data_IF_795741580239
#
_entry.id   IF_795741580239
#
_cell.length_a   1.000
_cell.length_b   1.000
_cell.length_c   1.000
_cell.angle_alpha   90.00
_cell.angle_beta   90.00
_cell.angle_gamma   90.00
#
_symmetry.space_group_name_H-M   'P 1'
#
loop_
_entity.id
_entity.type
_entity.pdbx_description
1 polymer ?
#
# COMPACT_ATOMS: atom_id res chain seq x y z
N UNK A 1 -18.72 -35.57 7.63
CA UNK A 1 -17.83 -34.96 8.21
C UNK A 1 -16.82 -35.15 7.60
N UNK A 2 -16.14 -34.08 6.60
CA UNK A 2 -14.64 -33.93 5.95
C UNK A 2 -14.31 -32.82 5.92
N UNK A 3 -14.37 -31.55 5.53
CA UNK A 3 -13.08 -30.87 6.42
C UNK A 3 -12.15 -31.16 4.87
N UNK A 4 -12.51 -29.90 4.54
CA UNK A 4 -10.57 -28.81 4.35
C UNK A 4 -10.71 -28.81 2.57
N UNK A 5 -11.20 -28.17 1.84
CA UNK A 5 -10.21 -27.94 0.73
C UNK A 5 -9.65 -26.18 1.29
N UNK A 6 -9.34 -26.27 1.62
CA UNK A 6 -8.40 -24.56 2.10
C UNK A 6 -7.19 -24.18 0.77
N UNK A 7 -7.04 -23.78 0.33
CA UNK A 7 -6.35 -22.97 -1.14
C UNK A 7 -4.89 -23.28 -0.66
N UNK A 8 -4.15 -24.24 -1.34
CA UNK A 8 -2.41 -24.32 -1.59
C UNK A 8 -2.57 -23.11 -2.55
N UNK A 9 -1.94 -22.19 -1.42
CA UNK A 9 -1.52 -21.01 -1.74
C UNK A 9 0.13 -21.52 -1.25
N UNK A 10 0.80 -22.37 -0.97
CA UNK A 10 2.41 -22.93 -0.82
C UNK A 10 2.84 -21.64 -2.35
N UNK A 11 3.42 -20.97 -1.96
CA UNK A 11 4.67 -20.39 -2.98
C UNK A 11 5.06 -18.93 -2.70
N UNK A 12 4.61 -18.16 -1.64
CA UNK A 12 5.31 -17.00 -1.15
C UNK A 12 5.59 -17.06 0.76
N UNK A 13 5.68 -17.67 1.45
CA UNK A 13 5.47 -17.40 2.73
C UNK A 13 6.41 -18.03 3.62
N UNK A 14 7.46 -18.46 2.92
CA UNK A 14 8.43 -20.16 3.74
C UNK A 14 9.40 -19.51 4.41
N UNK A 15 9.62 -17.74 4.44
CA UNK A 15 10.64 -17.51 4.27
C UNK A 15 10.75 -15.79 5.13
N UNK A 16 9.45 -15.10 5.56
CA UNK A 16 9.17 -14.28 5.77
C UNK A 16 9.28 -14.12 7.33
N UNK A 17 10.14 -13.23 7.85
CA UNK A 17 9.78 -13.50 9.42
C UNK A 17 8.90 -12.45 9.91
N UNK A 18 7.93 -12.74 11.20
CA UNK A 18 7.22 -12.14 11.83
C UNK A 18 7.43 -10.74 12.17
N UNK A 19 8.89 -10.26 11.90
CA UNK A 19 9.47 -8.53 12.05
C UNK A 19 9.41 -8.16 10.76
N UNK A 20 9.72 -8.65 9.78
CA UNK A 20 9.90 -8.06 8.60
C UNK A 20 8.31 -8.14 7.91
N UNK A 21 7.07 -8.47 8.38
CA UNK A 21 5.59 -8.73 7.86
C UNK A 21 5.61 -7.08 8.50
N UNK A 22 5.76 -7.27 10.14
CA UNK A 22 5.68 -5.90 11.00
C UNK A 22 6.60 -4.42 10.30
N UNK A 23 7.66 -4.33 9.72
CA UNK A 23 8.41 -3.57 9.26
C UNK A 23 7.20 -3.15 7.85
N UNK A 24 7.31 -3.90 7.17
CA UNK A 24 6.14 -4.11 5.54
C UNK A 24 5.06 -3.21 5.71
N UNK A 25 4.25 -3.77 6.74
CA UNK A 25 3.21 -3.13 7.34
C UNK A 25 3.51 -1.58 7.23
N UNK A 26 4.29 -1.59 8.17
CA UNK A 26 4.79 0.10 8.69
C UNK A 26 5.21 1.29 7.80
N UNK A 27 6.05 0.03 6.69
CA UNK A 27 6.37 0.60 5.44
C UNK A 27 5.20 1.36 4.11
N UNK A 28 4.32 0.31 4.29
CA UNK A 28 2.90 1.22 3.87
C UNK A 28 2.55 1.91 4.22
N UNK A 29 2.35 1.72 5.86
CA UNK A 29 1.53 2.96 6.27
C UNK A 29 1.88 4.15 6.48
N UNK A 30 3.67 4.17 6.50
CA UNK A 30 3.74 5.22 6.30
C UNK A 30 3.94 6.01 4.96
N UNK A 31 4.16 5.09 3.57
CA UNK A 31 3.71 5.71 2.41
C UNK A 31 2.71 6.10 2.08
N UNK A 32 1.60 5.84 2.71
CA UNK A 32 0.01 6.35 2.59
C UNK A 32 -0.17 6.85 3.37
N UNK A 33 0.84 7.81 4.23
CA UNK A 33 0.47 9.24 5.12
C UNK A 33 1.27 10.11 4.09
N UNK A 34 2.43 9.71 4.14
CA UNK A 34 3.30 11.11 3.02
C UNK A 34 2.11 10.92 1.87
N UNK A 35 1.52 10.03 1.25
CA UNK A 35 0.82 10.48 -0.11
C UNK A 35 -0.86 11.78 0.40
N UNK A 36 -1.30 11.40 1.57
CA UNK A 36 -2.23 11.84 2.34
C UNK A 36 -2.03 13.06 2.43
N UNK A 37 -0.58 13.19 3.19
CA UNK A 37 -0.19 15.10 3.18
C UNK A 37 0.42 15.50 1.82
N UNK A 38 1.03 14.92 1.17
CA UNK A 38 0.71 15.18 -0.37
C UNK A 38 -0.54 15.67 -0.97
N UNK A 39 -1.25 15.42 -1.36
CA UNK A 39 -2.65 15.63 -1.06
C UNK A 39 -3.34 16.55 -0.39
N UNK A 40 -3.23 16.76 0.99
CA UNK A 40 -3.75 17.54 1.71
C UNK A 40 -3.12 19.01 1.41
N UNK A 41 -1.95 19.03 1.05
CA UNK A 41 -0.89 20.55 0.65
C UNK A 41 -1.42 20.73 -0.73
N UNK A 42 -1.42 19.89 -1.50
CA UNK A 42 -2.42 20.05 -3.08
C UNK A 42 -3.47 21.00 -3.04
N UNK A 43 -4.33 20.42 -2.00
CA UNK A 43 -5.63 20.74 -1.74
C UNK A 43 -6.16 22.35 -0.99
N UNK A 44 -4.92 22.71 0.06
CA UNK A 44 -4.42 23.85 0.58
C UNK A 44 -3.76 25.05 0.08
N UNK A 45 -3.27 24.30 -0.78
CA UNK A 45 -2.39 26.05 -1.61
C UNK A 45 -3.09 26.66 -2.94
N UNK A 46 -3.03 27.57 -2.99
CA UNK A 46 -4.08 28.50 -3.99
C UNK A 46 -2.73 28.34 -5.27
N UNK A 47 -4.41 27.46 -6.20
CA UNK A 47 -4.00 26.84 -7.04
C UNK A 47 -2.87 27.63 -8.61
N UNK A 48 -1.81 27.58 -8.61
CA UNK A 48 -1.37 28.72 -9.81
C UNK A 48 -1.94 27.88 -11.10
N UNK A 49 -1.66 28.94 -12.61
CA UNK A 49 -2.49 28.38 -13.47
C UNK A 49 -1.96 27.55 -14.19
N UNK A 50 -0.51 27.42 -14.24
CA UNK A 50 -0.54 26.33 -15.30
C UNK A 50 0.66 25.14 -13.70
N UNK A 51 1.31 24.27 -13.81
CA UNK A 51 2.06 23.49 -13.24
C UNK A 51 2.95 22.90 -14.26
N UNK A 52 4.62 22.94 -13.91
CA UNK A 52 5.57 22.63 -14.69
C UNK A 52 5.51 20.42 -14.59
N UNK A 53 5.76 19.90 -15.60
CA UNK A 53 6.25 18.39 -15.16
C UNK A 53 7.49 18.76 -14.97
N UNK A 54 8.14 17.05 -14.73
CA UNK A 54 9.61 17.34 -14.63
C UNK A 54 10.18 16.98 -16.43
N UNK A 55 9.59 17.20 -17.45
CA UNK A 55 10.02 16.82 -18.12
C UNK A 55 9.41 18.59 -19.31
N UNK A 56 9.57 19.69 -18.45
CA UNK A 56 9.11 21.08 -18.97
C UNK A 56 7.85 21.27 -19.49
N UNK A 57 6.84 20.49 -19.79
CA UNK A 57 5.92 20.41 -20.46
C UNK A 57 4.81 21.34 -19.49
N UNK A 58 4.06 22.28 -19.63
CA UNK A 58 2.99 22.74 -19.11
C UNK A 58 1.85 22.92 -19.34
N UNK A 59 0.99 21.80 -18.23
CA UNK A 59 -0.38 21.84 -18.28
C UNK A 59 -0.90 22.53 -17.82
N UNK A 60 -2.05 22.85 -17.77
CA UNK A 60 -3.41 23.89 -17.16
C UNK A 60 -3.28 22.90 -15.00
N UNK A 61 -2.74 23.41 -14.62
CA UNK A 61 -3.25 23.03 -13.20
C UNK A 61 -4.43 22.01 -12.01
N UNK A 62 -5.20 22.36 -13.17
CA UNK A 62 -6.80 21.25 -13.21
C UNK A 62 -6.41 19.89 -13.73
N UNK A 63 -5.53 19.56 -14.71
CA UNK A 63 -5.22 18.65 -15.50
C UNK A 63 -4.33 17.77 -14.82
N UNK A 64 -3.22 18.71 -14.59
CA UNK A 64 -2.02 18.12 -13.64
C UNK A 64 -2.26 17.45 -12.35
N UNK A 65 -3.46 17.93 -11.34
CA UNK A 65 -3.73 18.00 -10.25
C UNK A 65 -4.88 16.49 -10.42
N UNK A 66 -5.38 16.87 -11.77
CA UNK A 66 -6.43 15.48 -11.95
C UNK A 66 -5.68 13.99 -12.08
N UNK A 67 -4.33 14.03 -12.91
CA UNK A 67 -3.42 13.26 -13.06
C UNK A 67 -2.96 12.59 -11.95
N UNK A 68 -2.25 13.51 -10.93
CA UNK A 68 -1.49 13.56 -10.13
C UNK A 68 -2.21 12.76 -8.95
N UNK A 69 -3.42 13.36 -8.73
CA UNK A 69 -4.79 12.58 -7.74
C UNK A 69 -4.96 11.16 -8.57
N UNK A 70 -4.90 10.36 -8.76
CA UNK A 70 -5.22 8.95 -9.90
C UNK A 70 -4.12 8.23 -9.39
N UNK A 71 -2.52 9.27 -10.19
CA UNK A 71 -1.20 7.84 -9.45
C UNK A 71 -1.43 7.97 -8.27
N UNK A 72 -1.65 8.88 -7.12
CA UNK A 72 -1.68 8.64 -5.63
C UNK A 72 -2.69 8.24 -4.97
N UNK A 73 -4.29 7.41 -5.76
CA UNK A 73 -5.20 6.98 -5.53
C UNK A 73 -4.52 5.77 -5.77
N UNK A 74 -3.80 5.22 -6.98
CA UNK A 74 -3.61 3.84 -7.31
C UNK A 74 -2.76 3.27 -6.29
N UNK A 75 -1.10 4.25 -6.11
CA UNK A 75 -0.48 3.68 -5.01
C UNK A 75 -0.84 3.74 -3.87
N UNK A 76 -1.86 4.23 -3.37
CA UNK A 76 -2.68 4.07 -1.88
C UNK A 76 -3.35 3.19 -2.04
N UNK A 77 -4.30 2.53 -3.17
CA UNK A 77 -4.83 1.85 -2.88
C UNK A 77 -4.13 -0.08 -3.15
N UNK A 78 -3.12 0.08 -4.05
CA UNK A 78 -2.06 -0.88 -3.96
C UNK A 78 -0.85 -1.39 -2.62
N UNK A 79 -1.06 -0.01 -1.82
CA UNK A 79 -0.23 -0.90 -0.42
C UNK A 79 -1.34 -1.08 0.79
N UNK A 80 -2.69 -0.17 0.02
CA UNK A 80 -3.53 -1.21 1.59
C UNK A 80 -3.99 -2.53 1.04
N UNK A 81 -3.92 -2.72 -0.61
CA UNK A 81 -4.19 -4.41 -0.83
C UNK A 81 -2.90 -5.27 0.06
N UNK A 82 -2.04 -4.52 0.16
CA UNK A 82 -0.66 -4.96 0.49
C UNK A 82 -0.65 -5.31 2.03
N UNK A 83 -1.21 -4.50 3.11
CA UNK A 83 -1.46 -4.26 3.90
C UNK A 83 -2.98 -5.59 4.36
N UNK A 84 -3.77 -5.28 3.97
CA UNK A 84 -4.94 -6.12 4.21
C UNK A 84 -4.20 -7.74 4.22
N UNK A 85 -3.44 -7.98 3.28
CA UNK A 85 -2.41 -9.34 2.71
C UNK A 85 -1.74 -9.90 4.06
N UNK A 86 -0.73 -8.68 4.60
CA UNK A 86 -0.08 -8.77 5.45
C UNK A 86 -1.25 -9.06 6.69
N UNK A 87 -2.00 -8.04 6.99
CA UNK A 87 -3.06 -8.57 8.28
C UNK A 87 -4.04 -9.55 7.94
N UNK A 88 -4.00 -10.05 6.96
CA UNK A 88 -4.68 -11.69 6.92
C UNK A 88 -3.81 -12.52 7.28
N UNK A 89 -2.54 -12.46 6.89
CA UNK A 89 -1.49 -13.68 7.18
C UNK A 89 -0.68 -13.53 8.77
N UNK A 90 -1.04 -12.28 9.67
CA UNK A 90 -0.86 -12.11 10.94
C UNK A 90 -2.14 -12.73 11.72
N UNK A 91 -2.89 -12.79 10.90
CA UNK A 91 -4.57 -13.99 11.77
C UNK A 91 -3.95 -14.83 11.67
N UNK A 92 -3.43 -15.57 10.78
CA UNK A 92 -3.33 -17.05 10.31
C UNK A 92 -2.36 -17.27 11.04
N UNK A 93 -1.47 -16.78 11.33
CA UNK A 93 -0.19 -16.68 12.04
C UNK A 93 -0.40 -16.68 13.85
N UNK A 94 -1.68 -16.04 14.34
CA UNK A 94 -2.04 -16.25 15.69
C UNK A 94 -3.08 -17.34 16.07
N UNK A 95 -3.76 -17.40 15.23
CA UNK A 95 -4.87 -18.25 15.52
C UNK A 95 -3.75 -19.99 14.85
N UNK A 96 -2.50 -19.85 14.12
CA UNK A 96 -2.37 -21.60 13.75
C UNK A 96 -0.78 -20.96 14.10
N UNK A 97 -0.26 -20.87 15.40
CA UNK A 97 1.63 -20.33 15.66
C UNK A 97 1.88 -21.69 15.24
N UNK A 98 1.77 -23.11 15.62
CA UNK A 98 2.42 -24.47 15.39
C UNK A 98 2.48 -24.49 13.51
N UNK A 99 2.18 -23.58 12.98
CA UNK A 99 2.48 -23.78 11.30
C UNK A 99 3.73 -23.02 10.86
N UNK A 100 3.80 -21.94 11.50
CA UNK A 100 4.69 -21.22 11.40
C UNK A 100 6.46 -21.31 11.86
N UNK A 101 7.36 -22.06 11.31
CA UNK A 101 8.88 -22.37 11.77
C UNK A 101 9.27 -21.00 11.88
N UNK A 102 10.19 -20.12 13.10
CA UNK A 102 11.13 -19.56 13.00
C UNK A 102 12.10 -19.41 12.05
N UNK A 103 12.04 -19.02 11.50
CA UNK A 103 13.48 -18.79 10.29
C UNK A 103 14.74 -18.46 11.25
#
# INVERSE_FOLDING_TARGET
MSFGTYYKGEFYLSRIGKKELDEKYNECKWLNDRLWNQILAMCAMTPPVYAESEVETKYPWAEYLDDKLRDFKEEMEDNYRLMERISACKEVLEENPENVTEG
#
